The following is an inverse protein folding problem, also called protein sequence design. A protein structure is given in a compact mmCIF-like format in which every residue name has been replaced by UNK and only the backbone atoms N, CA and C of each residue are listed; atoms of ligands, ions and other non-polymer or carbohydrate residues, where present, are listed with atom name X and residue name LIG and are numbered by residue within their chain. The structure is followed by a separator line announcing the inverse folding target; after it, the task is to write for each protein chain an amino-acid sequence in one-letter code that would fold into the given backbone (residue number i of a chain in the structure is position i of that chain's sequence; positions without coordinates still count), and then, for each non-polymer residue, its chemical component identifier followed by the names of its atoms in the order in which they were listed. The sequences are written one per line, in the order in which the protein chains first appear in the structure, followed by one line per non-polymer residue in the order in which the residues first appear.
data_IF_016684357817
#
_entry.id   IF_016684357817
#
_cell.length_a   1.000
_cell.length_b   1.000
_cell.length_c   1.000
_cell.angle_alpha   90.00
_cell.angle_beta   90.00
_cell.angle_gamma   90.00
#
_symmetry.space_group_name_H-M   'P 1'
#
loop_
_entity.id
_entity.type
_entity.pdbx_description
1 polymer ?
#
# COMPACT_ATOMS: atom_id res chain seq x y z
N UNK A 1 1.53 -9.90 21.03
CA UNK A 1 1.20 -8.79 20.59
C UNK A 1 1.80 -9.60 18.69
N UNK A 2 0.54 -9.83 17.83
CA UNK A 2 0.89 -10.88 16.47
C UNK A 2 1.90 -10.38 15.84
N UNK A 3 2.70 -11.59 15.94
CA UNK A 3 4.08 -11.38 14.56
C UNK A 3 3.27 -11.50 13.10
N UNK A 4 3.82 -10.73 12.40
CA UNK A 4 3.07 -11.22 11.01
C UNK A 4 3.16 -12.20 10.42
N UNK A 5 2.68 -13.28 10.42
CA UNK A 5 2.76 -14.40 9.83
C UNK A 5 2.82 -14.06 8.04
N UNK A 6 3.32 -14.82 7.07
CA UNK A 6 2.96 -15.06 5.69
C UNK A 6 1.74 -15.17 5.59
N UNK A 7 0.88 -14.20 4.36
CA UNK A 7 -0.82 -14.39 4.38
C UNK A 7 -0.94 -15.93 4.11
N UNK A 8 -1.64 -16.65 5.01
CA UNK A 8 -2.47 -17.43 4.32
C UNK A 8 -3.41 -16.80 3.90
N UNK A 9 -3.51 -17.13 2.60
CA UNK A 9 -4.42 -17.13 1.38
C UNK A 9 -5.76 -17.06 2.22
N UNK A 10 -6.49 -15.38 1.51
CA UNK A 10 -7.74 -15.10 1.35
C UNK A 10 -7.80 -13.43 2.67
N UNK A 11 -6.34 -12.74 2.73
CA UNK A 11 -6.51 -11.94 3.41
C UNK A 11 -6.80 -10.05 2.29
N UNK A 12 -7.44 -9.46 2.75
CA UNK A 12 -8.20 -8.12 2.03
C UNK A 12 -7.09 -7.29 1.89
N UNK A 13 -6.52 -6.74 0.66
CA UNK A 13 -5.79 -5.39 1.36
C UNK A 13 -6.59 -4.51 2.26
N UNK A 14 -5.84 -3.80 2.98
CA UNK A 14 -6.66 -2.88 3.73
C UNK A 14 -6.34 -1.66 3.25
N UNK A 15 -6.07 -1.05 2.43
CA UNK A 15 -6.51 -0.23 1.18
C UNK A 15 -7.63 0.23 0.37
N UNK A 16 -7.56 -1.37 -0.48
CA UNK A 16 -8.00 -1.14 -1.44
C UNK A 16 -9.27 -2.62 -1.52
N UNK A 17 -9.13 -3.19 0.01
CA UNK A 17 -10.44 -3.88 -0.05
C UNK A 17 -10.21 -5.56 -0.68
N UNK A 18 -9.38 -5.41 -1.82
CA UNK A 18 -9.38 -6.80 -3.00
C UNK A 18 -8.73 -7.95 -2.32
N UNK A 19 -9.36 -9.28 -2.63
CA UNK A 19 -8.12 -10.31 -1.65
C UNK A 19 -6.48 -9.81 -2.84
N UNK A 20 -5.77 -10.44 -1.29
CA UNK A 20 -4.54 -11.19 -2.06
C UNK A 20 -4.04 -12.19 -2.31
N UNK A 21 -3.48 -12.09 -3.30
CA UNK A 21 -2.61 -13.54 -3.94
C UNK A 21 -1.29 -13.76 -3.81
N UNK A 22 -1.14 -14.27 -3.00
CA UNK A 22 0.46 -14.72 -3.25
C UNK A 22 1.31 -14.72 -4.34
N UNK A 23 2.09 -13.42 -4.69
CA UNK A 23 2.91 -13.57 -5.75
C UNK A 23 3.91 -12.19 -5.72
N UNK A 24 4.27 -11.70 -6.91
CA UNK A 24 4.63 -10.16 -7.00
C UNK A 24 3.66 -9.34 -7.10
N UNK A 25 2.20 -9.60 -7.31
CA UNK A 25 1.77 -8.58 -7.06
C UNK A 25 1.11 -7.72 -5.33
N UNK A 26 2.21 -8.44 -4.57
CA UNK A 26 1.92 -8.05 -3.00
C UNK A 26 3.13 -7.97 -2.22
N UNK A 27 3.50 -7.01 -1.30
CA UNK A 27 4.36 -6.41 -0.81
C UNK A 27 4.26 -5.70 1.06
N UNK A 28 5.23 -5.85 1.48
CA UNK A 28 5.12 -5.39 3.34
C UNK A 28 5.20 -3.69 2.90
N UNK A 29 4.70 -3.27 3.65
CA UNK A 29 4.38 -1.53 3.91
C UNK A 29 4.61 -1.59 5.56
N UNK A 30 5.48 -0.71 5.92
CA UNK A 30 5.32 0.05 7.33
C UNK A 30 4.28 1.02 7.34
N UNK A 31 3.35 1.45 8.14
CA UNK A 31 2.46 2.19 8.56
C UNK A 31 3.57 3.43 8.95
N UNK A 32 4.25 3.16 9.86
CA UNK A 32 5.04 4.33 10.47
C UNK A 32 6.66 4.00 9.69
N UNK A 33 7.04 4.71 8.74
CA UNK A 33 8.51 4.45 8.00
C UNK A 33 9.40 4.15 9.25
N UNK A 34 10.65 3.36 8.79
CA UNK A 34 11.75 2.72 9.56
C UNK A 34 12.45 3.82 10.14
N UNK A 35 12.38 4.70 9.59
CA UNK A 35 13.30 6.06 9.86
C UNK A 35 12.98 6.86 11.25
N UNK A 36 11.42 7.01 11.31
CA UNK A 36 10.94 7.21 12.33
C UNK A 36 10.08 6.02 13.68
N UNK A 37 11.32 4.98 13.21
CA UNK A 37 11.20 4.33 14.81
C UNK A 37 9.87 3.11 14.42
N UNK A 38 8.98 3.16 12.85
CA UNK A 38 8.11 2.51 12.56
C UNK A 38 8.58 0.39 12.75
N UNK A 39 7.81 -0.07 13.60
CA UNK A 39 8.00 -1.83 13.44
C UNK A 39 6.59 -2.14 12.94
N UNK A 40 5.76 -1.77 12.94
CA UNK A 40 4.55 -2.56 12.57
C UNK A 40 4.19 -2.16 11.18
N UNK A 41 3.95 -3.28 10.14
CA UNK A 41 3.98 -3.68 9.27
C UNK A 41 2.64 -4.30 8.37
N UNK A 42 2.11 -4.16 7.65
CA UNK A 42 1.16 -5.03 7.10
C UNK A 42 1.44 -5.44 5.52
N UNK A 43 0.65 -6.87 4.90
CA UNK A 43 0.40 -6.63 3.92
C UNK A 43 -0.27 -6.13 2.94
N UNK A 44 0.04 -5.91 1.66
CA UNK A 44 -0.72 -5.14 1.04
C UNK A 44 -0.80 -5.37 -0.63
N UNK A 45 -1.06 -4.96 -1.75
CA UNK A 45 -0.93 -4.70 -3.03
C UNK A 45 0.15 -3.48 -2.94
N UNK A 46 1.05 -4.09 -4.32
CA UNK A 46 2.52 -3.09 -4.76
C UNK A 46 1.62 -1.75 -5.32
N UNK A 47 0.93 -1.98 -5.92
CA UNK A 47 -0.15 -0.34 -7.07
C UNK A 47 -0.75 -0.03 -5.60
N UNK A 48 -1.37 -0.47 -4.48
CA UNK A 48 -1.77 0.33 -3.55
C UNK A 48 -0.38 1.10 -2.68
N UNK A 49 0.76 0.10 -2.64
CA UNK A 49 1.79 1.12 -1.78
C UNK A 49 2.37 1.89 -2.45
N UNK A 50 2.73 2.11 -3.70
CA UNK A 50 3.10 2.80 -4.69
C UNK A 50 2.18 4.55 -4.37
N UNK A 51 0.45 4.04 -4.81
CA UNK A 51 0.22 4.90 -4.26
C UNK A 51 0.25 5.92 -3.07
N UNK A 52 0.39 4.88 -1.81
CA UNK A 52 0.58 5.84 -0.46
C UNK A 52 1.81 6.73 -0.73
N UNK A 53 2.97 6.23 -1.39
CA UNK A 53 4.08 7.23 -1.90
C UNK A 53 4.26 7.82 -2.66
N UNK A 54 3.47 8.04 -3.65
CA UNK A 54 3.24 8.87 -4.01
C UNK A 54 2.06 10.14 -3.70
N UNK A 55 1.27 9.77 -2.96
CA UNK A 55 0.57 10.86 -2.16
C UNK A 55 1.23 11.65 -0.40
N UNK A 56 1.90 10.45 -0.18
CA UNK A 56 2.09 10.94 1.24
C UNK A 56 3.68 10.96 1.18
N UNK A 57 4.80 11.79 2.17
CA UNK A 57 5.85 11.94 2.59
C UNK A 57 5.99 10.69 3.44
N UNK A 58 7.47 10.14 3.90
CA UNK A 58 7.23 9.32 5.04
C UNK A 58 6.85 10.02 6.20
N UNK A 59 7.55 11.53 6.26
CA UNK A 59 6.91 12.36 7.63
C UNK A 59 5.45 12.59 7.72
N UNK A 60 5.07 12.40 6.85
CA UNK A 60 3.04 12.67 7.00
C UNK A 60 2.47 11.26 7.47
N UNK A 61 3.17 10.35 6.83
CA UNK A 61 2.81 9.10 7.18
C UNK A 61 3.23 8.33 9.01
N UNK A 62 4.61 9.17 9.18
CA UNK A 62 5.03 9.33 10.80
C UNK A 62 3.75 10.32 11.75
N UNK A 63 2.81 10.84 10.97
CA UNK A 63 2.61 12.01 11.89
C UNK A 63 0.62 11.83 11.67
N UNK A 64 0.61 11.62 10.53
CA UNK A 64 -0.95 11.58 10.38
C UNK A 64 -1.69 10.66 9.40
N UNK A 65 -0.97 10.39 8.78
CA UNK A 65 -1.27 8.81 7.98
C UNK A 65 -0.61 7.40 8.43
N UNK A 66 -1.33 7.09 9.49
CA UNK A 66 0.53 5.73 10.41
C UNK A 66 -0.90 5.04 10.73
N UNK A 67 -2.00 4.90 9.92
CA UNK A 67 -3.02 3.70 10.06
C UNK A 67 -3.36 3.70 8.47
N UNK A 68 -4.47 2.38 8.27
CA UNK A 68 -5.38 2.40 6.93
C UNK A 68 -6.08 3.06 6.89
N UNK A 69 -7.67 3.47 8.05
CA UNK A 69 -7.98 4.60 8.01
C UNK A 69 -7.79 5.91 7.89
N UNK A 70 -6.60 6.12 8.36
CA UNK A 70 -6.47 7.66 8.09
C UNK A 70 -6.10 8.18 6.87
N UNK A 71 -5.03 7.36 6.31
CA UNK A 71 -4.78 6.83 4.66
C UNK A 71 -6.32 7.18 3.92
N UNK A 72 -7.25 6.22 4.37
CA UNK A 72 -8.30 6.30 3.35
C UNK A 72 -9.43 7.35 3.72
N UNK A 73 -9.04 8.40 4.83
CA UNK A 73 -9.64 9.11 4.82
C UNK A 73 -8.97 10.52 3.69
N UNK A 74 -8.16 10.41 2.80
CA UNK A 74 -7.69 11.25 1.79
C UNK A 74 -8.59 11.27 0.55
N UNK A 75 -9.05 12.39 0.20
CA UNK A 75 -9.62 12.33 -1.22
C UNK A 75 -9.32 11.52 -2.37
N UNK A 76 -7.76 11.97 -2.70
CA UNK A 76 -7.04 11.46 -3.53
C UNK A 76 -6.98 9.96 -3.14
N UNK A 77 -6.89 9.35 -2.56
CA UNK A 77 -7.25 7.61 -2.09
C UNK A 77 -8.35 7.26 -2.01
N UNK A 78 -8.91 7.97 -1.84
CA UNK A 78 -10.74 7.33 -1.98
C UNK A 78 -10.92 7.10 -3.84
N UNK A 79 -10.43 8.11 -4.25
CA UNK A 79 -10.65 8.05 -5.92
C UNK A 79 -10.13 6.86 -6.35
N UNK A 80 -8.53 6.65 -5.59
CA UNK A 80 -8.06 5.47 -6.51
C UNK A 80 -8.28 4.60 -6.28
N UNK A 81 -9.33 4.37 -4.78
CA UNK A 81 -9.37 2.61 -3.80
C UNK A 81 -10.69 2.10 -4.98
N UNK A 82 -12.11 3.56 -5.03
CA UNK A 82 -12.55 3.52 -6.17
C UNK A 82 -12.37 2.53 -7.41
N UNK A 83 -11.30 3.61 -7.93
CA UNK A 83 -10.53 2.45 -9.75
C UNK A 83 -10.18 0.79 -9.62
N UNK A 84 -9.09 1.61 -8.44
CA UNK A 84 -8.47 0.00 -8.26
C UNK A 84 -9.28 -0.98 -8.07
N UNK A 85 -10.64 -0.78 -6.94
CA UNK A 85 -11.32 -1.57 -7.01
C UNK A 85 -11.53 -2.88 -7.97
N UNK A 86 -11.92 -2.33 -8.99
CA UNK A 86 -12.53 -2.61 -10.22
C UNK A 86 -11.46 -3.31 -11.58
N UNK A 87 -10.38 -3.28 -10.88
CA UNK A 87 -9.62 -4.38 -11.42
C UNK A 87 -8.99 -5.60 -10.66
N UNK A 88 -8.53 -6.35 -11.75
CA UNK A 88 -7.87 -7.88 -11.17
C UNK A 88 -7.65 -7.89 -9.87
N UNK A 89 -7.46 -8.87 -8.95
CA UNK A 89 -6.49 -8.77 -7.69
C UNK A 89 -5.22 -8.41 -7.71
N UNK A 90 -4.52 -9.70 -8.46
CA UNK A 90 -3.01 -9.17 -9.19
C UNK A 90 -2.81 -7.97 -10.09
N UNK A 91 -3.54 -6.90 -10.28
CA UNK A 91 -2.97 -5.74 -11.31
C UNK A 91 -2.00 -4.99 -10.64
N UNK A 92 -0.99 -4.79 -11.22
CA UNK A 92 -0.14 -4.60 -11.18
C UNK A 92 0.34 -3.35 -12.28
N UNK A 93 0.28 -1.91 -11.95
CA UNK A 93 0.91 -1.29 -13.33
C UNK A 93 2.24 -0.83 -13.18
N UNK A 94 3.16 -0.68 -13.71
CA UNK A 94 4.36 -0.17 -13.67
C UNK A 94 4.90 0.77 -14.67
N UNK A 95 5.10 2.36 -13.51
CA UNK A 95 5.40 3.38 -14.52
C UNK A 95 6.17 3.00 -15.03
N UNK A 96 6.74 3.11 -16.32
CA UNK A 96 7.72 3.01 -17.33
C UNK A 96 8.37 4.21 -16.68
N UNK A 97 9.50 4.41 -16.23
CA UNK A 97 10.90 4.79 -16.00
C UNK A 97 10.87 5.59 -17.24
N UNK A 98 10.71 6.89 -17.22
CA UNK A 98 11.26 7.55 -18.66
C UNK A 98 12.67 7.45 -18.79
N UNK A 99 13.23 7.15 -19.55
CA UNK A 99 14.60 6.56 -20.09
C UNK A 99 15.17 7.95 -20.01
N UNK A 100 15.99 7.62 -18.51
CA UNK A 100 17.28 8.79 -18.40
C UNK A 100 17.70 9.55 -19.52
N UNK A 101 17.82 10.46 -20.57
CA UNK A 101 18.43 10.75 -21.75
C UNK A 101 20.11 11.37 -21.05
N UNK A 102 20.89 10.81 -21.59
CA UNK A 102 22.68 10.56 -20.90
C UNK A 102 22.99 11.64 -21.66
#
# INVERSE_FOLDING_TARGET
MRTGSAPELTESCPICGRPMVPGSSVDRHHWVPRAYGGREWGWMHQICHRKIHALFSESDLARRYSTASEILSHPEMEKFVAWVKRRPPEYNDWHKRPRRRR
#
